data_IF_049584583596
#
_entry.id   IF_049584583596
#
_cell.length_a   1.000
_cell.length_b   1.000
_cell.length_c   1.000
_cell.angle_alpha   90.00
_cell.angle_beta   90.00
_cell.angle_gamma   90.00
#
_symmetry.space_group_name_H-M   'P 1'
#
loop_
_entity.id
_entity.type
_entity.pdbx_description
1 polymer ?
#
# COMPACT_ATOMS: atom_id res chain seq x y z
N UNK A 1 10.02 -20.09 -5.01
CA UNK A 1 10.67 -18.69 -5.18
C UNK A 1 10.01 -18.53 -3.96
N UNK A 2 10.48 -17.64 -2.51
CA UNK A 2 10.21 -17.19 -1.73
C UNK A 2 9.52 -15.78 -1.84
N UNK A 3 8.48 -15.53 -1.98
CA UNK A 3 7.48 -14.48 -1.74
C UNK A 3 7.18 -13.64 -0.49
N UNK A 4 7.48 -12.36 -0.43
CA UNK A 4 6.31 -11.78 0.24
C UNK A 4 5.10 -11.37 -0.43
N UNK A 5 3.70 -11.10 0.27
CA UNK A 5 2.85 -10.07 0.09
C UNK A 5 2.36 -9.57 1.15
N UNK A 6 1.62 -8.22 1.15
CA UNK A 6 1.63 -7.40 2.09
C UNK A 6 0.26 -6.98 1.67
N UNK A 7 -0.96 -7.12 2.12
CA UNK A 7 -1.88 -7.28 2.33
C UNK A 7 -2.45 -5.78 2.63
N UNK A 8 -3.15 -4.45 2.10
CA UNK A 8 -3.74 -3.59 2.38
C UNK A 8 -5.51 -3.26 2.17
N UNK A 9 -5.70 -4.64 2.06
CA UNK A 9 -7.11 -4.82 1.57
C UNK A 9 -7.42 -5.60 2.96
N UNK A 10 -7.24 -6.77 3.35
CA UNK A 10 -7.46 -7.56 4.24
C UNK A 10 -8.12 -8.99 3.66
N UNK A 11 -8.64 -8.82 2.22
CA UNK A 11 -9.08 -9.78 1.65
C UNK A 11 -8.55 -10.86 1.04
N UNK A 12 -7.38 -10.42 0.50
CA UNK A 12 -6.57 -11.65 0.01
C UNK A 12 -6.28 -12.95 0.91
N UNK A 13 -6.25 -13.94 0.11
CA UNK A 13 -5.47 -15.07 1.22
C UNK A 13 -4.75 -15.83 0.40
N UNK A 14 -3.41 -15.62 0.31
CA UNK A 14 -2.23 -16.07 -0.18
C UNK A 14 -1.89 -17.54 0.47
N UNK A 15 -1.61 -18.62 0.12
CA UNK A 15 -1.18 -19.70 0.92
C UNK A 15 0.11 -20.57 0.12
N UNK A 16 1.28 -19.16 -1.03
CA UNK A 16 2.71 -19.46 -0.94
C UNK A 16 3.35 -18.47 -0.48
N UNK A 17 3.67 -18.02 0.92
CA UNK A 17 4.84 -17.62 1.06
C UNK A 17 4.48 -16.97 2.11
N UNK A 18 5.47 -15.79 2.89
CA UNK A 18 5.14 -14.63 3.74
C UNK A 18 4.03 -13.92 3.38
N UNK A 19 3.04 -14.18 4.08
CA UNK A 19 2.03 -13.22 3.90
C UNK A 19 1.70 -12.01 5.50
N UNK A 20 1.79 -11.15 4.96
CA UNK A 20 1.14 -10.08 6.09
C UNK A 20 -0.09 -9.13 5.85
N UNK A 21 -0.95 -9.19 6.45
CA UNK A 21 -2.14 -8.44 6.53
C UNK A 21 -2.15 -7.01 7.73
N UNK A 22 -2.04 -6.01 6.69
CA UNK A 22 -2.03 -4.11 7.40
C UNK A 22 -3.24 -3.90 6.68
N UNK A 23 -4.67 -3.84 7.11
CA UNK A 23 -5.87 -2.95 6.48
C UNK A 23 -5.78 -1.63 6.62
N UNK A 24 -5.88 -1.43 5.95
CA UNK A 24 -6.00 0.07 5.43
C UNK A 24 -7.31 0.69 5.68
N UNK A 25 -8.17 1.63 6.70
CA UNK A 25 -9.40 1.80 6.83
C UNK A 25 -9.54 2.68 5.89
N UNK A 26 -11.11 2.18 5.32
CA UNK A 26 -11.42 3.66 3.92
C UNK A 26 -12.27 5.22 4.63
N UNK A 27 -12.12 4.79 6.06
CA UNK A 27 -13.20 5.92 6.50
C UNK A 27 -12.17 6.79 7.82
N UNK A 28 -11.42 7.27 7.04
CA UNK A 28 -10.60 8.55 7.48
C UNK A 28 -11.27 9.86 7.01
N UNK A 29 -11.49 10.96 8.25
CA UNK A 29 -12.38 11.96 8.52
C UNK A 29 -11.60 13.16 7.83
N UNK A 30 -10.06 13.33 7.62
CA UNK A 30 -9.24 14.63 7.38
C UNK A 30 -7.89 13.53 7.44
N UNK A 31 -6.94 14.65 6.59
CA UNK A 31 -5.73 14.33 6.13
C UNK A 31 -5.01 14.07 7.03
N UNK A 32 -4.90 14.64 8.44
CA UNK A 32 -3.89 14.48 9.39
C UNK A 32 -4.21 12.70 10.15
N UNK A 33 -4.93 12.19 10.08
CA UNK A 33 -5.95 11.06 10.14
C UNK A 33 -5.40 9.73 9.62
N UNK A 34 -5.17 10.12 7.96
CA UNK A 34 -4.88 9.63 7.16
C UNK A 34 -3.43 9.24 7.39
N UNK A 35 -2.29 10.20 7.16
CA UNK A 35 -0.98 10.35 7.32
C UNK A 35 -1.03 9.60 9.11
N UNK A 36 -1.38 9.52 9.92
CA UNK A 36 -1.39 8.93 10.87
C UNK A 36 -1.53 7.24 10.94
N UNK A 37 -2.69 6.97 10.28
CA UNK A 37 -2.77 5.74 9.33
C UNK A 37 -1.52 4.93 8.84
N UNK A 38 -1.25 5.93 7.97
CA UNK A 38 -0.30 5.49 6.82
C UNK A 38 1.26 5.16 7.76
N UNK A 39 1.69 5.87 8.61
CA UNK A 39 2.58 5.89 9.35
C UNK A 39 2.46 4.73 10.36
N UNK A 40 1.36 4.42 11.31
CA UNK A 40 1.12 3.47 11.54
C UNK A 40 1.65 1.82 10.90
N UNK A 41 0.79 2.04 9.72
CA UNK A 41 1.03 0.49 8.72
C UNK A 41 2.52 0.63 8.66
N UNK A 42 3.01 1.67 8.00
CA UNK A 42 4.58 1.70 7.62
C UNK A 42 5.84 1.34 8.55
N UNK A 43 5.38 1.45 9.85
CA UNK A 43 5.90 1.10 11.26
C UNK A 43 5.89 -0.26 11.25
N UNK A 44 4.04 -1.03 10.81
CA UNK A 44 4.02 -2.47 11.86
C UNK A 44 4.55 -3.40 10.42
N UNK A 45 4.97 -2.89 8.91
CA UNK A 45 5.28 -3.41 7.84
C UNK A 45 7.29 -3.59 7.51
N UNK A 46 7.56 -2.07 8.94
CA UNK A 46 8.98 -1.97 7.81
C UNK A 46 10.02 -2.76 8.05
N UNK A 47 10.12 -4.10 9.38
CA UNK A 47 10.99 -4.93 9.43
C UNK A 47 11.03 -5.65 8.29
N UNK A 48 9.33 -6.64 8.05
CA UNK A 48 9.30 -7.60 7.31
C UNK A 48 9.87 -7.39 5.53
N UNK A 49 9.44 -6.03 5.40
CA UNK A 49 9.99 -5.49 4.17
C UNK A 49 11.53 -5.15 4.22
N UNK A 50 11.91 -4.16 5.17
CA UNK A 50 13.76 -4.85 5.04
C UNK A 50 14.00 -6.03 4.86
N UNK A 51 13.97 -7.33 5.74
CA UNK A 51 14.16 -8.59 5.89
C UNK A 51 14.07 -8.77 4.31
N UNK A 52 12.73 -9.02 3.88
CA UNK A 52 12.63 -10.00 2.44
C UNK A 52 13.42 -8.66 1.23
N UNK A 53 13.44 -7.73 1.54
CA UNK A 53 14.68 -6.97 0.76
C UNK A 53 15.97 -7.90 0.65
N UNK A 54 16.19 -8.03 1.93
CA UNK A 54 17.75 -8.39 2.17
C UNK A 54 17.79 -10.02 1.66
N UNK A 55 16.77 -10.42 1.88
CA UNK A 55 16.92 -11.56 1.72
C UNK A 55 16.91 -12.01 -0.27
N UNK A 56 16.24 -11.29 -0.78
CA UNK A 56 15.87 -11.29 -2.50
C UNK A 56 14.65 -11.44 -2.69
N UNK A 57 13.25 -11.41 -1.58
CA UNK A 57 12.34 -11.80 -2.15
C UNK A 57 11.55 -10.98 -3.24
N UNK A 58 10.71 -11.76 -3.76
CA UNK A 58 9.70 -11.04 -4.52
C UNK A 58 8.97 -10.55 -3.78
N UNK A 59 8.28 -8.86 -3.91
CA UNK A 59 7.87 -8.21 -3.24
C UNK A 59 6.34 -7.95 -3.81
N UNK A 60 5.27 -8.49 -3.20
CA UNK A 60 3.63 -7.97 -4.01
C UNK A 60 3.25 -7.38 -3.24
N UNK A 61 2.91 -6.33 -3.23
CA UNK A 61 1.31 -5.08 -2.92
C UNK A 61 0.46 -5.30 -3.15
N UNK A 62 -0.69 -5.44 -2.48
CA UNK A 62 -2.39 -5.95 -2.63
C UNK A 62 -2.92 -4.28 -2.09
N UNK A 63 -3.24 -3.50 -2.95
CA UNK A 63 -3.42 -2.10 -2.43
C UNK A 63 -4.84 -2.00 -1.66
N UNK A 64 -5.32 -1.10 -1.04
CA UNK A 64 -6.59 -0.87 -0.34
C UNK A 64 -7.98 -0.30 -1.79
N UNK A 65 -8.99 -0.37 -1.05
CA UNK A 65 -10.09 0.15 -2.47
C UNK A 65 -9.72 1.84 -1.94
N UNK A 66 -9.22 2.02 -1.28
CA UNK A 66 -9.30 4.27 -0.96
C UNK A 66 -7.74 4.41 -1.97
N UNK A 67 -8.12 5.40 -3.15
CA UNK A 67 -7.36 5.43 -4.15
C UNK A 67 -5.98 6.41 -3.39
N UNK A 68 -6.53 7.11 -2.61
CA UNK A 68 -5.47 8.38 -1.69
C UNK A 68 -4.90 7.47 -1.21
N UNK A 69 -5.50 6.38 -0.44
CA UNK A 69 -4.93 5.10 0.45
C UNK A 69 -3.43 4.67 0.05
N UNK A 70 -4.43 4.03 -1.01
CA UNK A 70 -3.32 3.07 -2.05
C UNK A 70 -1.78 3.71 -2.60
N UNK A 71 -2.13 5.10 -3.09
CA UNK A 71 -1.27 5.86 -3.85
C UNK A 71 -0.14 6.37 -2.14
N UNK A 72 -0.54 6.91 -0.98
CA UNK A 72 0.18 7.47 0.47
C UNK A 72 1.07 6.07 0.64
N UNK A 73 0.22 4.84 0.91
CA UNK A 73 0.98 3.47 1.23
C UNK A 73 2.21 3.33 -0.23
N UNK A 74 1.68 3.09 -1.50
CA UNK A 74 2.75 3.10 -2.24
C UNK A 74 4.44 4.36 -1.97
N UNK A 75 4.02 5.12 -1.92
CA UNK A 75 5.00 6.15 -1.25
C UNK A 75 5.84 5.76 -0.18
N UNK A 76 5.06 5.22 0.69
CA UNK A 76 5.53 5.14 2.15
C UNK A 76 6.65 3.82 1.58
N UNK A 77 6.14 2.54 1.20
CA UNK A 77 7.03 1.63 0.69
C UNK A 77 7.67 1.87 -0.36
N UNK A 78 7.81 2.28 -1.25
CA UNK A 78 8.84 3.01 -2.44
C UNK A 78 10.03 3.39 -1.04
N UNK A 79 9.93 4.51 -0.19
CA UNK A 79 10.86 5.19 1.08
C UNK A 79 11.49 4.04 1.73
N UNK A 80 10.98 2.66 1.95
CA UNK A 80 11.76 1.71 2.45
C UNK A 80 12.30 0.91 1.33
N UNK A 81 11.52 0.49 0.17
CA UNK A 81 12.80 -0.28 -0.71
C UNK A 81 13.30 0.15 -1.80
N UNK A 82 13.45 1.60 -1.57
CA UNK A 82 14.06 2.55 -2.72
C UNK A 82 14.00 1.95 -4.09
N UNK A 83 15.18 1.44 -4.30
CA UNK A 83 15.30 0.92 -5.82
C UNK A 83 14.49 -0.74 -5.83
N UNK A 84 14.58 -1.19 -5.33
CA UNK A 84 13.80 -2.47 -5.14
C UNK A 84 12.73 -2.80 -5.92
N UNK A 85 12.69 -3.62 -6.82
CA UNK A 85 11.51 -3.68 -7.53
C UNK A 85 10.47 -4.58 -6.95
N UNK A 86 9.18 -4.44 -7.17
CA UNK A 86 8.15 -5.10 -6.12
C UNK A 86 6.99 -4.63 -7.33
N UNK A 87 5.83 -5.71 -7.27
CA UNK A 87 4.75 -5.83 -7.87
C UNK A 87 3.53 -5.05 -6.96
N UNK A 88 2.64 -4.38 -8.04
CA UNK A 88 1.57 -3.83 -7.47
C UNK A 88 -0.02 -4.85 -7.75
N UNK A 89 -0.70 -5.46 -7.26
CA UNK A 89 -1.81 -5.66 -7.21
C UNK A 89 -3.02 -5.10 -6.45
N UNK A 90 -3.77 -3.85 -7.40
CA UNK A 90 -4.91 -3.22 -7.35
C UNK A 90 -6.48 -4.04 -6.91
N UNK A 91 -6.78 -4.10 -5.63
CA UNK A 91 -8.32 -4.42 -5.68
C UNK A 91 -9.17 -5.22 -6.63
N UNK A 92 -9.47 -6.05 -6.67
CA UNK A 92 -10.52 -6.67 -8.05
C UNK A 92 -11.58 -6.33 -7.87
N UNK A 93 -11.70 -5.30 -8.88
CA UNK A 93 -12.67 -5.87 -10.15
C UNK A 93 -13.05 -4.48 -10.74
N UNK A 94 -12.52 -4.34 -12.00
CA UNK A 94 -12.79 -3.48 -13.28
C UNK A 94 -11.72 -2.31 -12.88
N UNK A 95 -10.93 -1.53 -14.25
CA UNK A 95 -10.77 -0.25 -15.05
C UNK A 95 -11.50 0.97 -14.14
N UNK A 96 -10.93 1.02 -13.04
CA UNK A 96 -10.86 2.54 -13.02
C UNK A 96 -9.26 3.23 -12.85
N UNK A 97 -8.97 3.29 -14.30
CA UNK A 97 -7.38 3.59 -14.58
C UNK A 97 -7.81 5.14 -13.90
N UNK A 98 -7.10 5.41 -12.39
CA UNK A 98 -7.49 6.56 -12.02
C UNK A 98 -6.56 7.44 -12.78
N UNK A 99 -7.28 8.57 -13.14
CA UNK A 99 -6.58 9.51 -13.71
C UNK A 99 -5.79 10.18 -12.21
N UNK A 100 -5.06 10.80 -12.89
CA UNK A 100 -3.67 11.19 -12.43
C UNK A 100 -4.25 12.89 -11.45
N UNK A 101 -5.36 13.54 -12.91
CA UNK A 101 -6.17 14.20 -12.41
C UNK A 101 -7.26 14.44 -11.44
N UNK A 102 -8.02 13.33 -11.53
CA UNK A 102 -9.00 12.95 -10.30
C UNK A 102 -8.38 12.81 -8.94
N UNK A 103 -6.83 12.62 -9.01
CA UNK A 103 -6.22 12.63 -7.85
C UNK A 103 -5.39 13.96 -7.53
N UNK A 104 -5.00 14.75 -8.12
CA UNK A 104 -5.24 15.97 -8.11
C UNK A 104 -5.93 16.61 -7.96
N UNK A 105 -7.16 16.94 -8.58
CA UNK A 105 -8.19 17.63 -8.05
C UNK A 105 -8.64 17.37 -6.61
N UNK A 106 -8.45 15.99 -6.22
CA UNK A 106 -9.47 15.94 -4.70
C UNK A 106 -8.25 15.90 -3.76
N UNK A 107 -6.99 16.29 -3.74
CA UNK A 107 -5.52 16.56 -3.12
C UNK A 107 -5.74 18.07 -3.14
N UNK A 108 -6.40 19.00 -3.89
CA UNK A 108 -6.37 20.18 -4.01
C UNK A 108 -7.77 20.50 -3.43
N UNK A 109 -8.66 19.70 -3.26
CA UNK A 109 -9.98 19.71 -2.68
C UNK A 109 -9.51 19.67 -1.01
N UNK A 110 -8.96 19.13 -0.72
CA UNK A 110 -8.57 18.68 0.63
C UNK A 110 -7.46 19.80 1.39
N UNK A 111 -6.99 20.78 0.61
CA UNK A 111 -6.03 21.90 0.59
C UNK A 111 -6.38 23.12 0.57
N UNK A 112 -8.00 23.91 0.29
CA UNK A 112 -8.74 24.75 0.49
C UNK A 112 -9.85 24.33 1.21
#
# INVERSE_FOLDING_TARGET
MLKLFIDFHGKYKEQTGKYIVSEFPNNWNNIIELNQIVIKIMKTIKEDVLQAKKQGYMITIGLPDSVIGGCALLQGIKGLLGYTPYIVCPTSLGLEELDLEEIREESRRLLF
#
